data_IF_816781409612
#
_entry.id   IF_816781409612
#
_cell.length_a   1.000
_cell.length_b   1.000
_cell.length_c   1.000
_cell.angle_alpha   90.00
_cell.angle_beta   90.00
_cell.angle_gamma   90.00
#
_symmetry.space_group_name_H-M   'P 1'
#
loop_
_entity.id
_entity.type
_entity.pdbx_description
1 polymer ?
#
# COMPACT_ATOMS: atom_id res chain seq x y z
N UNK A 1 -27.73 10.94 -8.98
CA UNK A 1 -27.85 9.33 -8.80
C UNK A 1 -27.51 8.48 -9.70
N UNK A 2 -26.36 7.61 -9.42
CA UNK A 2 -25.62 6.95 -10.38
C UNK A 2 -26.22 5.60 -10.12
N UNK A 3 -26.92 4.95 -10.73
CA UNK A 3 -27.24 3.24 -10.88
C UNK A 3 -26.78 2.68 -11.92
N UNK A 4 -26.14 1.72 -11.10
CA UNK A 4 -25.20 0.50 -12.38
C UNK A 4 -25.90 -0.66 -12.11
N UNK A 5 -26.59 -0.95 -12.83
CA UNK A 5 -27.16 -2.60 -12.81
C UNK A 5 -26.20 -3.46 -13.87
N UNK A 6 -25.35 -4.45 -13.21
CA UNK A 6 -25.01 -5.64 -13.64
C UNK A 6 -25.55 -6.93 -13.50
N UNK A 7 -25.57 -8.10 -14.23
CA UNK A 7 -26.01 -9.39 -14.16
C UNK A 7 -24.97 -9.97 -12.94
N UNK A 8 -23.46 -9.83 -13.34
CA UNK A 8 -22.70 -10.38 -12.39
C UNK A 8 -22.54 -9.50 -10.88
N UNK A 9 -21.83 -10.02 -9.91
CA UNK A 9 -21.63 -9.58 -8.44
C UNK A 9 -20.55 -8.89 -8.86
N UNK A 10 -20.64 -7.14 -8.00
CA UNK A 10 -19.54 -6.31 -7.81
C UNK A 10 -18.21 -7.03 -7.15
N UNK A 11 -17.18 -7.46 -7.39
CA UNK A 11 -15.90 -7.97 -6.77
C UNK A 11 -15.38 -6.78 -5.87
N UNK A 12 -15.73 -5.63 -6.60
CA UNK A 12 -14.56 -4.17 -5.84
C UNK A 12 -14.85 -3.18 -6.92
N UNK A 13 -14.84 -2.03 -6.21
CA UNK A 13 -15.07 -1.08 -6.72
C UNK A 13 -13.94 0.29 -6.31
N UNK A 14 -13.18 1.14 -7.12
CA UNK A 14 -11.80 1.70 -6.14
C UNK A 14 -12.69 3.28 -7.08
N UNK A 15 -12.47 4.44 -6.18
CA UNK A 15 -12.69 5.33 -5.97
C UNK A 15 -11.39 6.32 -6.44
N UNK A 16 -11.41 7.50 -6.85
CA UNK A 16 -10.24 7.98 -7.84
C UNK A 16 -8.93 7.67 -7.77
N UNK A 17 -8.48 6.81 -8.90
CA UNK A 17 -7.15 5.66 -8.65
C UNK A 17 -6.02 6.39 -8.62
N UNK A 18 -6.21 7.46 -9.96
CA UNK A 18 -4.71 8.42 -9.94
C UNK A 18 -5.06 9.66 -9.35
N UNK A 19 -5.33 10.28 -8.01
CA UNK A 19 -5.07 10.80 -7.07
C UNK A 19 -5.89 12.64 -7.64
N UNK A 20 -6.56 12.19 -8.74
CA UNK A 20 -7.05 13.61 -9.39
C UNK A 20 -7.51 14.59 -8.92
N UNK A 21 -8.57 14.15 -7.44
CA UNK A 21 -8.94 14.92 -5.97
C UNK A 21 -8.21 14.77 -5.01
N UNK A 22 -7.37 15.97 -4.93
CA UNK A 22 -6.55 16.25 -3.48
C UNK A 22 -7.26 16.03 -1.92
N UNK A 23 -7.97 14.79 -2.41
CA UNK A 23 -8.38 14.46 -0.85
C UNK A 23 -6.78 13.92 0.17
N UNK A 24 -7.31 13.70 1.29
CA UNK A 24 -6.44 13.72 2.25
C UNK A 24 -6.50 12.11 2.87
N UNK A 25 -7.24 11.03 2.65
CA UNK A 25 -7.81 9.68 3.19
C UNK A 25 -8.10 9.12 1.93
N UNK A 26 -7.19 7.87 1.73
CA UNK A 26 -7.12 7.16 0.77
C UNK A 26 -8.00 5.42 0.96
N UNK A 27 -7.88 5.69 2.67
CA UNK A 27 -8.67 4.17 3.03
C UNK A 27 -9.69 3.75 2.86
N UNK A 28 -10.88 5.12 2.64
CA UNK A 28 -11.87 4.23 2.14
C UNK A 28 -12.26 4.21 0.86
N UNK A 29 -11.64 4.64 -0.27
CA UNK A 29 -11.38 4.50 -1.56
C UNK A 29 -11.59 3.12 -2.36
N UNK A 30 -11.53 2.03 -1.52
CA UNK A 30 -11.39 0.84 -2.23
C UNK A 30 -12.69 -0.24 -0.86
N UNK A 31 -13.40 -0.69 -2.33
CA UNK A 31 -14.61 -1.50 -1.36
C UNK A 31 -14.07 -2.80 -2.42
N UNK A 32 -14.33 -4.09 -1.34
CA UNK A 32 -14.65 -3.93 0.15
C UNK A 32 -13.22 -3.36 0.53
N UNK A 33 -13.27 -2.93 1.76
CA UNK A 33 -11.87 -1.80 2.29
C UNK A 33 -10.79 -2.76 2.17
N UNK A 34 -9.49 -2.42 2.02
CA UNK A 34 -8.23 -3.29 1.64
C UNK A 34 -7.68 -2.96 3.55
N UNK A 35 -7.50 -3.95 3.85
CA UNK A 35 -6.52 -3.56 5.47
C UNK A 35 -5.18 -3.09 4.96
N UNK A 36 -5.00 -1.73 5.25
CA UNK A 36 -3.60 -1.08 5.29
C UNK A 36 -2.63 -1.47 6.56
N UNK A 37 -1.37 -2.24 6.20
CA UNK A 37 -0.37 -2.98 7.22
C UNK A 37 -0.34 -1.69 8.05
N UNK A 38 -0.24 -1.89 9.43
CA UNK A 38 -0.46 -0.79 10.39
C UNK A 38 1.28 -0.69 10.66
N UNK A 39 2.16 0.55 11.17
CA UNK A 39 3.63 0.91 11.37
C UNK A 39 4.34 0.12 11.98
N UNK A 40 3.67 -0.89 13.10
CA UNK A 40 4.09 -2.14 13.87
C UNK A 40 3.85 -3.41 12.99
N UNK A 41 3.12 -3.49 12.29
CA UNK A 41 3.15 -4.72 11.38
C UNK A 41 4.30 -4.50 10.07
N UNK A 42 4.19 -3.45 9.35
CA UNK A 42 5.54 -2.79 8.82
C UNK A 42 6.81 -2.80 9.30
N UNK A 43 7.22 -3.11 10.61
CA UNK A 43 7.99 -3.34 10.97
C UNK A 43 8.95 -4.53 11.74
N UNK A 44 7.48 -5.91 11.78
CA UNK A 44 7.77 -7.24 11.62
C UNK A 44 7.97 -8.09 10.70
N UNK A 45 7.63 -7.10 9.57
CA UNK A 45 7.82 -7.77 8.02
C UNK A 45 9.49 -8.04 7.93
N UNK A 46 9.39 -9.29 7.58
CA UNK A 46 10.94 -10.16 7.05
C UNK A 46 11.67 -8.61 6.23
N UNK A 47 12.75 -8.08 6.52
CA UNK A 47 13.50 -7.54 5.77
C UNK A 47 13.88 -8.14 4.81
N UNK A 48 13.77 -7.38 3.24
CA UNK A 48 14.64 -7.46 2.36
C UNK A 48 15.76 -7.48 2.41
N UNK A 49 16.74 -9.07 2.44
CA UNK A 49 18.05 -9.09 2.38
C UNK A 49 18.80 -8.10 0.89
N UNK A 50 18.06 -8.23 0.29
CA UNK A 50 18.59 -7.27 -0.89
C UNK A 50 18.43 -5.33 -0.98
N UNK A 51 18.01 -4.93 -0.47
CA UNK A 51 17.68 -3.51 0.06
C UNK A 51 18.92 -2.67 0.25
N UNK A 52 19.63 -2.73 -1.29
CA UNK A 52 20.88 -1.74 -1.30
C UNK A 52 21.05 -0.11 -1.13
N UNK A 53 19.59 0.02 -0.63
CA UNK A 53 19.82 1.71 -0.40
C UNK A 53 19.48 1.74 1.57
N UNK A 54 19.05 0.83 2.34
CA UNK A 54 19.57 0.56 3.50
C UNK A 54 20.63 0.62 4.03
N UNK A 55 21.49 -0.56 3.10
CA UNK A 55 22.87 -0.81 3.08
C UNK A 55 23.86 0.08 3.23
N UNK A 56 23.77 1.25 2.57
CA UNK A 56 24.68 1.92 2.32
C UNK A 56 25.04 2.81 3.52
N UNK A 57 25.21 2.58 4.49
CA UNK A 57 25.40 3.18 6.02
C UNK A 57 26.27 2.16 6.61
N UNK A 58 25.85 0.57 6.09
CA UNK A 58 26.52 -0.40 6.83
C UNK A 58 28.11 -0.59 6.39
N UNK A 59 28.71 -0.63 7.86
CA UNK A 59 30.26 -0.40 7.56
C UNK A 59 30.65 -2.21 6.72
N UNK A 60 31.43 -1.97 6.12
CA UNK A 60 31.72 -3.25 4.96
C UNK A 60 32.46 -4.13 6.43
N UNK A 61 32.36 -5.37 6.76
CA UNK A 61 33.01 -6.50 7.21
C UNK A 61 34.43 -6.53 6.27
N UNK A 62 35.73 -5.80 7.15
CA UNK A 62 36.38 -6.66 6.74
C UNK A 62 37.59 -4.77 6.65
N UNK A 63 37.02 -3.48 6.44
CA UNK A 63 37.32 -2.35 6.70
C UNK A 63 38.28 -2.04 8.66
N UNK A 64 39.34 -2.77 8.87
CA UNK A 64 40.21 -2.45 9.99
C UNK A 64 42.32 -2.28 9.03
#
# INVERSE_FOLDING_TARGET
TKLFVTDEPIVGLTQDPFWETADIDTSNNSWPRKTAPSRLELFKTERDPGNLMRDMKTPLKGAQ
#
